data_IF_199539680352
#
_entry.id   IF_199539680352
#
_cell.length_a   1.000
_cell.length_b   1.000
_cell.length_c   1.000
_cell.angle_alpha   90.00
_cell.angle_beta   90.00
_cell.angle_gamma   90.00
#
_symmetry.space_group_name_H-M   'P 1'
#
loop_
_entity.id
_entity.type
_entity.pdbx_description
1 polymer ?
#
# COMPACT_ATOMS: atom_id res chain seq x y z
N UNK A 1 -11.75 2.66 12.71
CA UNK A 1 -11.74 4.14 12.17
C UNK A 1 -12.66 4.55 10.95
N UNK A 2 -13.41 6.05 10.79
CA UNK A 2 -14.73 6.12 9.99
C UNK A 2 -13.95 6.99 8.62
N UNK A 3 -13.90 5.96 7.62
CA UNK A 3 -13.12 7.18 6.55
C UNK A 3 -14.88 7.99 6.36
N UNK A 4 -14.27 9.52 6.12
CA UNK A 4 -15.36 10.50 5.83
C UNK A 4 -15.27 11.38 5.22
N UNK A 5 -14.21 11.25 4.10
CA UNK A 5 -14.11 11.88 2.69
C UNK A 5 -13.51 11.13 1.12
N UNK A 6 -14.10 11.66 0.49
CA UNK A 6 -13.90 10.80 -0.86
C UNK A 6 -13.62 11.78 -1.52
N UNK A 7 -12.11 11.23 -2.57
CA UNK A 7 -11.15 12.15 -3.51
C UNK A 7 -11.90 11.56 -5.07
N UNK A 8 -11.99 12.24 -5.98
CA UNK A 8 -12.32 11.28 -7.07
C UNK A 8 -10.79 11.60 -7.75
N UNK A 9 -10.63 10.55 -8.37
CA UNK A 9 -9.52 10.59 -9.56
C UNK A 9 -9.81 9.76 -10.79
N UNK A 10 -9.05 10.05 -11.63
CA UNK A 10 -9.15 9.56 -13.24
C UNK A 10 -9.13 7.87 -13.61
N UNK A 11 -7.94 7.48 -12.74
CA UNK A 11 -8.03 5.85 -12.75
C UNK A 11 -6.90 5.99 -11.39
N UNK A 12 -6.77 4.48 -11.54
CA UNK A 12 -5.80 3.99 -10.37
C UNK A 12 -5.04 4.34 -10.14
N UNK A 13 -3.74 4.96 -11.10
CA UNK A 13 -2.42 5.60 -10.85
C UNK A 13 -2.55 6.90 -10.37
N UNK A 14 -3.46 7.57 -11.01
CA UNK A 14 -3.61 8.67 -10.54
C UNK A 14 -4.18 8.58 -8.87
N UNK A 15 -4.99 7.95 -8.95
CA UNK A 15 -5.32 8.02 -7.21
C UNK A 15 -4.38 7.35 -6.18
N UNK A 16 -3.10 6.69 -6.90
CA UNK A 16 -1.83 6.30 -5.63
C UNK A 16 -0.98 7.72 -5.76
N UNK A 17 -0.88 8.66 -6.91
CA UNK A 17 -0.10 10.22 -7.22
C UNK A 17 -0.86 10.81 -6.25
N UNK A 18 -2.29 10.75 -5.75
CA UNK A 18 -2.62 11.63 -5.02
C UNK A 18 -2.82 11.38 -3.50
N UNK A 19 -3.01 9.90 -3.01
CA UNK A 19 -2.64 9.53 -1.84
C UNK A 19 -1.10 9.57 -1.34
N UNK A 20 -0.09 9.45 -2.24
CA UNK A 20 0.90 9.64 -2.11
C UNK A 20 1.92 10.74 -1.41
N UNK A 21 1.26 11.92 -2.35
CA UNK A 21 1.35 13.10 -2.11
C UNK A 21 0.73 13.55 -0.85
N UNK A 22 -0.50 13.43 -0.71
CA UNK A 22 -1.55 13.46 0.70
C UNK A 22 -0.87 12.87 1.92
N UNK A 23 -0.29 11.93 1.74
CA UNK A 23 0.48 11.56 2.94
C UNK A 23 2.16 11.81 3.20
N UNK A 24 2.69 12.54 2.07
CA UNK A 24 3.61 13.28 2.56
C UNK A 24 2.95 14.74 2.67
N UNK A 25 2.08 15.35 2.01
CA UNK A 25 1.58 16.69 2.74
C UNK A 25 1.05 16.75 4.01
N UNK A 26 0.33 15.32 5.07
CA UNK A 26 0.30 15.26 6.20
C UNK A 26 0.95 15.55 6.75
N UNK A 27 2.63 14.78 6.50
CA UNK A 27 3.60 14.79 7.47
C UNK A 27 4.37 16.26 7.58
N UNK A 28 4.20 16.81 6.37
CA UNK A 28 4.78 18.13 6.39
C UNK A 28 4.15 19.24 6.84
N UNK A 29 3.17 19.39 7.01
CA UNK A 29 1.75 19.81 8.07
C UNK A 29 1.89 19.68 9.26
N UNK A 30 2.29 18.40 9.54
CA UNK A 30 3.28 18.23 11.18
C UNK A 30 4.55 18.37 12.22
N UNK A 31 4.90 19.06 10.94
CA UNK A 31 6.77 19.35 10.48
C UNK A 31 7.72 17.93 10.99
N UNK A 32 6.83 17.00 10.92
CA UNK A 32 7.47 15.90 10.53
C UNK A 32 8.02 15.32 9.06
N UNK A 33 9.29 14.98 9.45
CA UNK A 33 10.22 14.73 7.70
C UNK A 33 10.02 13.37 7.36
N UNK A 34 8.84 12.97 6.84
CA UNK A 34 8.43 11.27 6.61
C UNK A 34 8.15 11.67 4.81
N UNK A 35 9.08 10.63 4.46
CA UNK A 35 9.07 10.63 2.82
C UNK A 35 9.37 9.60 2.51
N UNK A 36 9.75 8.29 2.89
CA UNK A 36 9.72 7.19 2.39
C UNK A 36 8.51 6.31 3.15
N UNK A 37 8.75 5.47 1.31
CA UNK A 37 7.54 4.14 1.25
C UNK A 37 7.98 2.89 1.54
N UNK A 38 7.01 1.94 2.13
CA UNK A 38 7.13 0.83 1.90
C UNK A 38 5.96 0.26 0.83
N UNK A 39 6.04 -0.97 0.30
CA UNK A 39 5.28 -1.79 -0.28
C UNK A 39 5.83 -2.99 -0.24
N UNK A 40 4.57 -4.08 -0.87
CA UNK A 40 4.83 -5.45 -0.90
C UNK A 40 5.53 -5.93 -2.46
N UNK A 41 6.23 -6.81 -2.02
CA UNK A 41 7.28 -7.45 -3.28
C UNK A 41 6.53 -7.94 -4.22
N UNK A 42 6.15 -7.50 -5.64
CA UNK A 42 5.09 -8.14 -6.44
C UNK A 42 3.99 -6.91 -6.72
N UNK A 43 3.46 -6.52 -5.69
CA UNK A 43 2.39 -5.32 -6.04
C UNK A 43 2.38 -4.74 -7.14
N UNK A 44 1.55 -4.17 -7.71
CA UNK A 44 1.15 -3.34 -8.83
C UNK A 44 0.72 -2.42 -8.67
N UNK A 45 0.66 -1.03 -9.03
CA UNK A 45 -0.15 0.61 -8.19
C UNK A 45 -0.10 0.92 -9.48
N UNK A 46 0.14 1.16 -10.65
CA UNK A 46 -0.03 1.67 -11.68
C UNK A 46 1.39 2.04 -12.32
N UNK A 47 1.08 2.84 -13.65
CA UNK A 47 2.56 3.23 -14.87
C UNK A 47 2.42 4.75 -14.49
N UNK A 48 1.89 5.73 -13.46
CA UNK A 48 2.51 7.03 -13.67
C UNK A 48 3.88 6.86 -12.92
N UNK A 49 5.04 7.77 -12.59
CA UNK A 49 6.02 7.24 -12.52
C UNK A 49 5.94 7.56 -10.76
N UNK A 50 5.18 7.92 -9.94
CA UNK A 50 4.95 7.52 -8.54
C UNK A 50 4.50 6.32 -8.21
N UNK A 51 3.41 5.96 -9.14
CA UNK A 51 2.90 4.59 -8.92
C UNK A 51 3.67 3.52 -9.10
N UNK A 52 4.70 3.82 -10.24
CA UNK A 52 5.18 2.88 -10.84
C UNK A 52 6.40 3.04 -9.83
N UNK A 53 6.54 3.43 -8.90
CA UNK A 53 8.42 3.55 -8.04
C UNK A 53 7.63 2.71 -6.91
N UNK A 54 6.28 2.70 -6.56
CA UNK A 54 5.68 1.71 -5.41
C UNK A 54 5.25 -0.08 -5.81
N UNK A 55 5.93 -0.03 -7.41
CA UNK A 55 5.82 -1.40 -8.14
C UNK A 55 6.98 -2.24 -7.62
N UNK A 56 7.28 -2.86 -7.44
CA UNK A 56 8.02 -4.12 -7.62
C UNK A 56 9.28 -4.11 -9.19
N UNK A 57 10.60 -3.75 -8.90
CA UNK A 57 11.64 -3.50 -10.64
C UNK A 57 11.17 -4.92 -10.74
N UNK A 58 11.77 -4.56 -12.04
CA UNK A 58 11.64 -5.45 -13.18
C UNK A 58 10.78 -5.14 -14.24
N UNK A 59 11.13 -6.34 -15.50
CA UNK A 59 10.77 -6.09 -16.15
C UNK A 59 10.07 -5.03 -17.31
N UNK A 60 8.48 -4.47 -16.75
CA UNK A 60 8.16 -3.27 -17.51
C UNK A 60 8.65 -1.98 -17.13
N UNK A 61 9.02 -2.02 -15.79
CA UNK A 61 9.66 -0.73 -15.49
C UNK A 61 11.29 -0.97 -15.74
N UNK A 62 11.66 -1.34 -16.09
CA UNK A 62 13.27 -1.04 -16.24
C UNK A 62 13.68 -0.15 -17.17
N UNK A 63 13.05 0.34 -17.97
CA UNK A 63 13.74 1.81 -18.91
C UNK A 63 13.42 2.71 -18.38
N UNK A 64 12.55 2.92 -17.14
CA UNK A 64 11.84 4.38 -15.77
C UNK A 64 12.72 4.16 -14.93
N UNK A 65 13.64 3.27 -14.44
CA UNK A 65 14.35 3.04 -13.12
C UNK A 65 14.77 4.43 -12.63
N UNK A 66 15.53 4.99 -13.24
CA UNK A 66 16.45 6.18 -12.82
C UNK A 66 15.42 7.23 -12.58
N UNK A 67 14.25 7.56 -12.74
CA UNK A 67 12.57 8.50 -13.02
C UNK A 67 11.91 7.92 -11.44
N UNK A 68 12.76 6.52 -11.02
CA UNK A 68 11.42 6.78 -9.61
C UNK A 68 12.20 6.77 -8.45
N UNK A 69 11.81 7.21 -7.48
CA UNK A 69 11.90 7.24 -6.16
C UNK A 69 12.60 5.72 -5.23
N UNK A 70 13.48 5.89 -4.16
CA UNK A 70 13.22 5.29 -3.55
C UNK A 70 11.96 4.29 -2.96
N UNK A 71 11.74 3.18 -2.64
CA UNK A 71 10.94 2.57 -1.94
C UNK A 71 11.50 1.03 -1.37
N UNK A 72 10.56 0.91 0.00
CA UNK A 72 11.57 -0.06 0.62
C UNK A 72 10.59 -1.42 0.18
N UNK A 73 10.69 -2.47 0.05
CA UNK A 73 10.50 -3.38 -0.57
C UNK A 73 10.10 -4.63 0.57
N UNK A 74 9.23 -5.17 1.09
CA UNK A 74 9.26 -6.35 1.88
C UNK A 74 8.47 -7.61 1.25
N UNK A 75 8.46 -8.26 2.20
CA UNK A 75 8.19 -9.69 1.53
C UNK A 75 6.25 -9.59 1.51
N UNK A 76 5.62 -10.68 1.09
CA UNK A 76 4.79 -10.84 0.21
C UNK A 76 3.93 -11.89 1.70
N UNK A 77 2.79 -11.34 2.88
CA UNK A 77 3.03 -11.68 3.83
C UNK A 77 2.32 -13.09 3.63
N UNK A 78 2.97 -14.35 4.23
CA UNK A 78 2.19 -15.31 4.50
C UNK A 78 2.57 -16.01 6.38
N UNK A 79 2.39 -16.93 6.45
CA UNK A 79 1.98 -18.00 7.94
C UNK A 79 3.64 -18.29 8.01
N UNK A 80 4.13 -18.75 6.85
CA UNK A 80 5.27 -19.49 7.01
C UNK A 80 6.75 -18.56 7.17
N UNK A 81 6.15 -17.36 6.44
CA UNK A 81 7.21 -15.81 6.97
C UNK A 81 6.81 -14.98 8.19
N UNK A 82 5.83 -14.93 8.77
CA UNK A 82 5.25 -14.02 9.68
C UNK A 82 5.78 -13.42 10.21
N UNK A 83 6.97 -14.29 11.12
CA UNK A 83 7.60 -13.58 12.45
C UNK A 83 8.67 -12.65 12.06
N UNK A 84 9.47 -13.34 10.69
CA UNK A 84 10.55 -12.64 10.11
C UNK A 84 10.18 -11.32 9.59
N UNK A 85 8.98 -11.18 8.84
CA UNK A 85 8.33 -10.44 7.79
C UNK A 85 8.17 -9.18 8.83
N UNK A 86 7.45 -9.34 10.28
CA UNK A 86 6.93 -8.21 11.57
C UNK A 86 7.82 -8.08 11.87
N UNK A 87 9.64 -8.99 12.44
CA UNK A 87 10.42 -7.52 12.81
C UNK A 87 11.14 -7.04 11.93
N UNK A 88 10.96 -7.22 10.77
CA UNK A 88 11.71 -6.55 9.67
C UNK A 88 10.79 -5.21 9.31
N UNK A 89 9.38 -5.20 9.14
CA UNK A 89 8.72 -4.34 9.55
C UNK A 89 9.14 -2.93 10.39
N UNK A 90 9.09 -3.92 11.38
CA UNK A 90 8.74 -3.27 12.87
C UNK A 90 10.11 -1.99 13.00
N UNK A 91 11.41 -2.64 12.43
CA UNK A 91 12.26 -1.77 12.10
C UNK A 91 12.35 -0.84 11.10
N UNK A 92 12.05 -0.93 9.93
CA UNK A 92 11.85 0.27 9.39
C UNK A 92 10.91 0.88 9.56
N UNK A 93 9.78 0.66 10.29
CA UNK A 93 8.95 1.70 10.85
C UNK A 93 9.30 2.54 12.04
N UNK A 94 10.66 1.75 12.73
CA UNK A 94 11.25 2.81 13.73
C UNK A 94 12.38 4.04 13.55
N UNK A 95 12.71 3.58 12.15
CA UNK A 95 13.28 4.53 11.34
C UNK A 95 13.20 6.09 11.29
N UNK A 96 11.14 6.11 11.99
CA UNK A 96 10.33 7.57 11.93
C UNK A 96 10.33 8.25 10.95
N UNK A 97 10.90 7.91 9.33
CA UNK A 97 10.83 8.64 8.24
C UNK A 97 10.40 7.74 7.06
N UNK A 98 9.50 6.55 7.63
CA UNK A 98 8.46 6.15 6.79
C UNK A 98 6.92 7.00 6.48
N UNK A 99 6.33 7.59 5.35
CA UNK A 99 5.28 8.34 4.98
C UNK A 99 4.38 7.07 5.25
N UNK A 100 4.16 6.53 4.39
CA UNK A 100 2.65 5.53 4.55
C UNK A 100 3.53 3.62 3.73
N UNK A 101 2.62 2.88 4.27
CA UNK A 101 2.77 1.67 3.62
C UNK A 101 1.69 1.59 2.82
N UNK A 102 1.92 1.22 1.32
CA UNK A 102 1.14 0.62 0.74
C UNK A 102 0.48 -0.36 0.04
N UNK A 103 -0.33 -1.12 -0.51
CA UNK A 103 -0.43 -2.49 -0.71
C UNK A 103 -1.71 -2.93 -1.26
N UNK A 104 -1.34 -4.34 -1.93
CA UNK A 104 -2.67 -5.03 -3.01
C UNK A 104 -3.28 -5.77 -1.74
N UNK A 105 -4.37 -5.62 -0.88
CA UNK A 105 -4.85 -6.52 0.19
C UNK A 105 -5.27 -7.64 -0.37
N UNK A 106 -4.69 -9.35 -0.06
CA UNK A 106 -5.09 -10.44 -0.29
C UNK A 106 -4.97 -10.81 -1.25
N UNK A 107 -4.63 -10.41 -2.30
CA UNK A 107 -4.65 -10.75 -3.60
C UNK A 107 -3.72 -9.89 -4.86
N UNK A 108 -2.49 -9.83 -5.04
CA UNK A 108 -1.82 -9.02 -5.88
C UNK A 108 -2.27 -9.76 -7.38
N UNK A 109 -3.02 -8.82 -8.23
CA UNK A 109 -3.67 -8.66 -9.44
C UNK A 109 -2.99 -8.95 -10.16
N UNK A 110 -1.74 -7.42 -10.45
CA UNK A 110 -0.88 -7.70 -11.90
C UNK A 110 0.46 -8.96 -11.61
N UNK A 111 0.41 -8.65 -10.53
CA UNK A 111 1.77 -9.95 -9.45
C UNK A 111 1.69 -11.08 -9.76
N UNK A 112 0.59 -11.70 -10.49
CA UNK A 112 0.04 -13.21 -11.23
C UNK A 112 -0.74 -13.79 -10.31
N UNK A 113 -1.67 -13.23 -9.65
CA UNK A 113 -2.67 -13.70 -8.99
C UNK A 113 -2.52 -14.46 -7.38
N UNK A 114 -1.08 -13.74 -6.57
CA UNK A 114 -0.58 -14.51 -5.46
C UNK A 114 -1.35 -14.08 -4.14
N UNK A 115 -1.81 -15.10 -3.40
CA UNK A 115 -2.93 -14.44 -2.40
C UNK A 115 -1.84 -14.60 -1.50
N UNK A 116 -2.22 -13.83 -0.24
CA UNK A 116 -1.61 -13.95 0.27
C UNK A 116 -2.38 -13.68 2.18
N UNK A 117 -1.49 -13.87 3.12
CA UNK A 117 -1.95 -13.84 4.79
C UNK A 117 -3.49 -12.41 4.93
N UNK A 118 -4.44 -12.59 4.93
CA UNK A 118 -5.42 -11.22 5.38
C UNK A 118 -4.91 -11.27 7.28
N UNK A 119 -4.76 -12.21 7.95
CA UNK A 119 -3.84 -12.53 9.22
C UNK A 119 -2.78 -11.71 9.04
N UNK A 120 -2.00 -12.27 8.71
CA UNK A 120 -0.58 -11.56 8.48
C UNK A 120 -0.49 -10.25 8.02
N UNK A 121 -1.12 -9.61 7.53
CA UNK A 121 -1.97 -8.70 6.41
C UNK A 121 -2.22 -7.68 7.56
N UNK A 122 -2.86 -8.38 8.63
CA UNK A 122 -3.92 -7.41 9.76
C UNK A 122 -2.85 -7.12 11.14
N UNK A 123 -2.02 -7.35 10.83
CA UNK A 123 -0.48 -7.55 11.83
C UNK A 123 0.43 -6.18 11.38
N UNK A 124 0.68 -6.20 10.23
CA UNK A 124 1.57 -5.03 9.43
C UNK A 124 0.85 -4.02 9.57
N UNK A 125 -0.76 -3.93 9.07
CA UNK A 125 -1.64 -2.56 10.11
C UNK A 125 -1.57 -1.97 10.79
N UNK A 126 -1.58 -3.13 12.08
CA UNK A 126 -1.73 -2.65 13.18
C UNK A 126 -0.37 -2.62 13.96
N UNK A 127 0.86 -2.43 13.60
CA UNK A 127 2.08 -1.82 13.46
C UNK A 127 1.77 -0.38 12.98
N UNK A 128 1.54 -0.42 11.78
CA UNK A 128 1.19 0.59 11.14
C UNK A 128 0.93 2.20 12.30
N UNK A 129 -0.63 1.36 12.63
CA UNK A 129 -1.36 2.22 13.91
C UNK A 129 -0.60 2.12 14.84
N UNK A 130 -0.09 1.68 15.47
CA UNK A 130 1.32 1.70 16.69
C UNK A 130 2.10 2.99 16.24
N UNK A 131 3.05 2.67 15.21
CA UNK A 131 4.52 3.59 14.86
C UNK A 131 3.39 4.84 14.09
N UNK A 132 2.23 5.45 14.05
CA UNK A 132 1.29 5.83 13.64
C UNK A 132 2.16 6.24 11.95
N UNK A 133 1.88 5.21 11.39
CA UNK A 133 2.32 5.46 9.88
C UNK A 133 1.11 5.11 9.22
N UNK A 134 1.12 6.33 8.22
CA UNK A 134 -0.29 5.86 6.99
C UNK A 134 -0.45 4.38 6.41
N UNK A 135 -1.44 3.68 6.28
CA UNK A 135 -1.21 2.88 5.65
C UNK A 135 -2.68 2.89 4.89
N UNK A 136 -2.36 2.71 3.26
CA UNK A 136 -3.21 2.71 2.13
C UNK A 136 -3.30 1.17 1.32
N UNK A 137 -4.61 0.77 1.45
CA UNK A 137 -5.16 -0.22 0.90
C UNK A 137 -5.56 0.47 -0.87
N UNK A 138 -4.83 -0.58 -1.56
CA UNK A 138 -4.92 -0.59 -2.66
C UNK A 138 -6.26 -1.81 -3.40
N UNK A 139 -7.65 -1.05 -3.47
CA UNK A 139 -8.58 -2.05 -3.43
C UNK A 139 -8.45 -2.23 -5.33
N UNK A 140 -8.40 -1.85 -6.38
CA UNK A 140 -8.73 -1.54 -7.52
C UNK A 140 -8.55 -2.64 -8.24
N UNK A 141 -8.04 -3.73 -7.85
CA UNK A 141 -8.53 -4.92 -8.20
C UNK A 141 -9.55 -5.59 -7.33
N UNK A 142 -8.69 -6.03 -6.18
CA UNK A 142 -9.69 -6.84 -5.13
C UNK A 142 -11.19 -6.00 -4.79
N UNK A 143 -11.40 -4.70 -4.68
CA UNK A 143 -12.27 -3.80 -3.98
C UNK A 143 -13.95 -4.89 -5.07
N UNK A 144 -15.21 -4.28 -4.54
CA UNK A 144 -16.53 -4.68 -5.24
C UNK A 144 -16.76 -5.87 -4.86
N UNK A 145 -16.48 -6.56 -4.00
CA UNK A 145 -16.81 -7.87 -3.80
C UNK A 145 -16.26 -8.92 -4.62
N UNK A 146 -15.07 -8.42 -4.98
CA UNK A 146 -14.10 -10.04 -5.85
C UNK A 146 -13.45 -10.80 -4.70
N UNK A 147 -13.11 -10.33 -3.56
CA UNK A 147 -12.97 -11.75 -2.70
C UNK A 147 -13.96 -12.02 -1.72
N UNK A 148 -15.16 -11.87 -2.04
CA UNK A 148 -16.59 -12.20 -1.29
C UNK A 148 -17.26 -11.28 -0.17
N UNK A 149 -16.37 -10.05 -0.19
CA UNK A 149 -16.64 -8.56 0.54
C UNK A 149 -16.54 -7.73 0.26
N UNK A 150 -16.99 -6.58 0.30
CA UNK A 150 -17.09 -5.29 -0.24
C UNK A 150 -15.93 -4.98 -0.51
N UNK A 151 -14.87 -5.03 -0.25
CA UNK A 151 -13.47 -4.59 0.12
C UNK A 151 -12.81 -5.49 0.41
N UNK A 152 -11.41 -6.15 -0.01
CA UNK A 152 -10.55 -7.34 0.44
C UNK A 152 -10.13 -6.73 1.70
N UNK A 153 -9.95 -5.61 2.37
CA UNK A 153 -9.43 -5.68 3.77
C UNK A 153 -10.26 -5.66 4.75
N UNK A 154 -11.61 -5.60 4.66
CA UNK A 154 -12.71 -6.15 5.07
C UNK A 154 -12.47 -7.65 5.81
N UNK A 155 -11.42 -8.71 5.05
CA UNK A 155 -10.77 -9.88 5.80
C UNK A 155 -10.31 -9.57 6.62
N UNK A 156 -9.46 -8.22 7.00
CA UNK A 156 -8.18 -8.40 7.93
C UNK A 156 -9.27 -7.76 9.22
N UNK A 157 -8.79 -7.70 10.77
CA UNK A 157 -9.14 -7.12 11.71
C UNK A 157 -8.69 -5.60 11.64
N UNK A 158 -7.61 -5.32 11.64
CA UNK A 158 -6.56 -4.06 11.63
C UNK A 158 -7.67 -3.57 10.54
N UNK A 159 -7.91 -2.50 9.97
CA UNK A 159 -8.12 -1.42 9.27
C UNK A 159 -6.82 -0.18 8.68
N UNK A 160 -7.02 -0.23 7.71
CA UNK A 160 -5.93 0.92 6.70
C UNK A 160 -6.46 2.58 7.19
N UNK A 161 -5.67 3.46 6.86
CA UNK A 161 -5.80 4.72 7.08
C UNK A 161 -6.91 5.30 5.88
N UNK A 162 -6.36 4.95 5.02
CA UNK A 162 -6.97 5.10 3.70
C UNK A 162 -7.27 3.40 2.80
N UNK A 163 -8.88 3.60 2.40
CA UNK A 163 -9.05 2.75 0.85
C UNK A 163 -9.12 3.27 -0.37
N UNK A 164 -8.30 2.79 -1.47
CA UNK A 164 -8.31 3.31 -2.70
C UNK A 164 -8.92 2.31 -3.55
N UNK A 165 -9.96 2.58 -3.91
CA UNK A 165 -10.90 2.64 -5.20
C UNK A 165 -10.85 3.31 -6.58
N UNK A 166 -10.89 2.00 -7.60
CA UNK A 166 -11.35 2.50 -9.56
C UNK A 166 -12.49 3.16 -9.09
N UNK A 167 -12.23 4.21 -10.02
CA UNK A 167 -13.60 4.81 -10.92
C UNK A 167 -14.48 3.77 -11.17
N UNK A 168 -15.29 3.58 -11.08
CA UNK A 168 -16.53 2.88 -11.50
C UNK A 168 -16.86 3.69 -13.17
N UNK A 169 -16.30 3.26 -14.12
CA UNK A 169 -17.10 3.89 -15.76
C UNK A 169 -18.49 3.37 -15.44
N UNK A 170 -19.83 4.21 -15.06
CA UNK A 170 -20.53 3.77 -15.58
C UNK A 170 -20.76 3.77 -17.43
#
# INVERSE_FOLDING_TARGET
QKIEKVFFSDNGSTANEVALKMSIQYWFNKGEKRNRFISLKGDYHGDTFGSMSLTARGGFNEPFERFMFDVDFIDIPTEENRIELLTQFELLLKTNDIAAFIFEPIVQGAGGMIMHSPEVLSELIGLCNQYGVIAISDEVFTGFGRTGKMFAIDHCENKPDRIKMKNIDL
#
